data_IF_246508834312
#
_entry.id   IF_246508834312
#
_cell.length_a   1.000
_cell.length_b   1.000
_cell.length_c   1.000
_cell.angle_alpha   90.00
_cell.angle_beta   90.00
_cell.angle_gamma   90.00
#
_symmetry.space_group_name_H-M   'P 1'
#
loop_
_entity.id
_entity.type
_entity.pdbx_description
1 polymer ?
#
# COMPACT_ATOMS: atom_id res chain seq x y z
N UNK A 1 75.73 43.11 20.13
CA UNK A 1 74.62 42.13 19.87
C UNK A 1 74.95 41.05 20.79
N UNK A 2 74.14 40.61 21.50
CA UNK A 2 74.30 39.39 22.42
C UNK A 2 72.60 38.22 21.85
N UNK A 3 72.97 37.54 21.65
CA UNK A 3 71.74 36.66 20.78
C UNK A 3 71.65 35.68 22.35
N UNK A 4 70.28 35.70 22.46
CA UNK A 4 69.87 34.81 24.01
C UNK A 4 69.59 33.29 23.37
N UNK A 5 69.65 32.36 23.84
CA UNK A 5 69.69 31.39 23.49
C UNK A 5 68.08 30.43 23.92
N UNK A 6 67.49 30.61 23.15
CA UNK A 6 65.93 30.05 24.10
C UNK A 6 65.88 28.33 23.46
N UNK A 7 65.65 27.35 25.31
CA UNK A 7 65.79 26.10 25.10
C UNK A 7 64.04 26.06 24.44
N UNK A 8 63.50 25.24 23.76
CA UNK A 8 62.36 24.65 23.74
C UNK A 8 62.34 23.87 24.36
N UNK A 9 61.07 23.15 25.30
CA UNK A 9 60.57 22.23 26.19
C UNK A 9 59.93 20.89 25.07
N UNK A 10 60.50 20.08 25.43
CA UNK A 10 60.22 18.52 25.38
C UNK A 10 58.81 18.79 25.46
N UNK A 11 57.77 17.94 24.42
CA UNK A 11 56.60 17.29 24.78
C UNK A 11 56.63 15.45 25.06
N UNK A 12 55.92 15.48 26.05
CA UNK A 12 56.09 14.02 26.24
C UNK A 12 55.25 13.06 25.13
N UNK A 13 56.06 11.65 24.85
CA UNK A 13 54.85 10.99 23.99
C UNK A 13 53.63 10.77 24.91
N UNK A 14 52.38 9.99 23.79
CA UNK A 14 51.39 9.39 25.11
C UNK A 14 51.57 8.06 25.19
N UNK A 15 51.35 7.36 26.75
CA UNK A 15 51.51 6.34 27.04
C UNK A 15 50.54 5.51 26.08
N UNK A 16 51.60 4.56 25.38
CA UNK A 16 50.24 3.62 24.71
C UNK A 16 50.17 1.99 25.46
N UNK A 17 49.06 1.55 26.24
CA UNK A 17 48.40 1.05 26.81
C UNK A 17 48.11 -0.88 25.81
N UNK A 18 49.06 -1.75 26.16
CA UNK A 18 49.50 -2.81 25.32
C UNK A 18 48.72 -3.68 25.73
N UNK A 19 47.60 -4.73 25.90
CA UNK A 19 46.96 -5.92 26.41
C UNK A 19 48.05 -6.59 26.28
N UNK A 20 48.44 -7.07 27.27
CA UNK A 20 49.76 -8.40 27.18
C UNK A 20 49.14 -10.32 27.64
N UNK A 21 47.57 -9.97 28.06
CA UNK A 21 46.89 -10.90 27.72
C UNK A 21 47.19 -11.87 26.65
N UNK A 22 46.99 -13.33 26.90
CA UNK A 22 47.13 -14.40 25.57
C UNK A 22 45.93 -14.22 24.60
N UNK A 23 46.07 -14.31 22.92
CA UNK A 23 44.68 -14.17 22.16
C UNK A 23 43.61 -14.51 22.67
N UNK A 24 43.39 -15.55 22.80
CA UNK A 24 42.29 -16.25 23.35
C UNK A 24 41.75 -15.89 25.15
N UNK A 25 42.09 -15.10 25.77
CA UNK A 25 42.15 -14.76 26.84
C UNK A 25 41.76 -13.04 26.51
N UNK A 26 42.11 -12.38 25.99
CA UNK A 26 41.98 -10.95 25.58
C UNK A 26 40.39 -11.00 25.49
N UNK A 27 39.64 -10.23 25.90
CA UNK A 27 38.15 -9.88 26.03
C UNK A 27 37.49 -9.08 24.84
N UNK A 28 36.96 -10.16 23.92
CA UNK A 28 36.33 -9.29 22.82
C UNK A 28 35.32 -7.52 22.82
N UNK A 29 36.28 -6.76 22.80
CA UNK A 29 35.16 -5.79 22.87
C UNK A 29 34.24 -5.46 21.93
N UNK A 30 34.22 -5.84 20.83
CA UNK A 30 33.74 -5.80 19.29
C UNK A 30 32.16 -6.47 19.48
N UNK A 31 32.58 -7.42 20.50
CA UNK A 31 30.85 -8.31 20.37
C UNK A 31 29.88 -7.68 21.16
N UNK A 32 28.91 -6.86 20.18
CA UNK A 32 28.37 -6.43 21.16
C UNK A 32 26.90 -7.27 21.64
N UNK A 33 27.05 -8.43 21.45
CA UNK A 33 25.78 -9.36 21.18
C UNK A 33 25.59 -9.95 23.01
N UNK A 34 26.95 -9.85 23.17
CA UNK A 34 27.40 -10.53 24.66
C UNK A 34 26.80 -9.34 25.93
N UNK A 35 26.21 -8.06 25.58
CA UNK A 35 25.76 -7.45 26.17
C UNK A 35 24.32 -7.10 26.38
N UNK A 36 23.84 -7.39 27.70
CA UNK A 36 22.17 -7.44 27.93
C UNK A 36 21.53 -6.36 27.53
N UNK A 37 21.01 -6.30 26.10
CA UNK A 37 20.45 -5.05 25.63
C UNK A 37 19.26 -4.40 26.58
N UNK A 38 19.01 -3.39 27.16
CA UNK A 38 18.06 -2.76 27.64
C UNK A 38 16.74 -3.15 27.20
N UNK A 39 15.47 -3.84 27.34
CA UNK A 39 14.71 -3.67 26.92
C UNK A 39 13.35 -2.71 27.90
N UNK A 40 12.96 -2.21 27.75
CA UNK A 40 11.39 -1.35 28.20
C UNK A 40 10.30 -1.82 28.03
N UNK A 41 9.10 -2.08 28.95
CA UNK A 41 7.99 -2.31 28.46
C UNK A 41 7.31 -1.09 28.00
N UNK A 42 6.21 -2.09 27.21
CA UNK A 42 5.56 -1.10 26.71
C UNK A 42 4.83 0.62 27.44
N UNK A 43 4.18 -0.14 28.53
CA UNK A 43 3.63 0.62 30.05
C UNK A 43 4.48 1.67 30.36
N UNK A 44 5.73 1.34 30.56
CA UNK A 44 6.83 2.09 30.99
C UNK A 44 7.29 3.35 29.69
N UNK A 45 7.88 2.83 28.81
CA UNK A 45 7.71 4.15 28.05
C UNK A 45 7.23 4.48 27.33
N UNK A 46 5.57 4.22 27.57
CA UNK A 46 4.23 5.20 27.28
C UNK A 46 4.31 6.71 28.48
N UNK A 47 4.76 5.92 29.63
CA UNK A 47 4.69 7.16 30.41
C UNK A 47 5.67 7.85 30.79
N UNK A 48 6.46 7.85 29.86
CA UNK A 48 7.96 9.09 30.13
C UNK A 48 7.82 10.12 29.14
N UNK A 49 7.83 11.28 30.04
CA UNK A 49 7.49 12.11 29.05
C UNK A 49 8.64 12.96 27.98
N UNK A 50 9.87 12.24 28.48
CA UNK A 50 11.70 11.90 28.39
C UNK A 50 11.32 11.99 26.50
N UNK A 51 10.13 10.82 25.97
CA UNK A 51 10.97 9.81 25.02
C UNK A 51 10.22 10.26 24.18
N UNK A 52 11.09 9.52 22.87
CA UNK A 52 10.74 10.09 21.21
C UNK A 52 9.09 9.83 21.44
N UNK A 53 8.70 8.92 22.04
CA UNK A 53 7.15 8.55 21.95
C UNK A 53 6.09 10.26 22.26
N UNK A 54 6.97 10.62 23.57
CA UNK A 54 5.78 11.33 23.74
C UNK A 54 6.11 12.98 22.96
N UNK A 55 7.83 13.50 22.69
CA UNK A 55 8.21 13.93 21.44
C UNK A 55 7.19 13.64 20.46
N UNK A 56 6.68 12.63 19.65
CA UNK A 56 6.11 12.17 18.81
C UNK A 56 4.42 12.97 18.86
N UNK A 57 4.22 12.27 20.16
CA UNK A 57 2.30 12.72 20.79
C UNK A 57 2.44 14.12 20.75
N UNK A 58 3.23 15.19 21.36
CA UNK A 58 3.14 16.52 21.69
C UNK A 58 3.37 17.48 20.32
N UNK A 59 4.17 16.53 19.35
CA UNK A 59 4.70 17.39 17.72
C UNK A 59 3.26 16.95 17.12
N UNK A 60 2.22 15.69 17.20
CA UNK A 60 1.38 15.26 16.67
C UNK A 60 1.79 14.94 15.31
N UNK A 61 3.02 14.04 15.44
CA UNK A 61 3.76 13.41 14.27
C UNK A 61 3.09 11.83 13.84
N UNK A 62 2.74 11.68 12.84
CA UNK A 62 2.38 10.20 11.74
C UNK A 62 1.26 9.68 12.83
N UNK A 63 0.96 9.09 13.27
CA UNK A 63 -0.36 8.60 13.85
C UNK A 63 -0.84 9.25 14.75
N UNK A 64 -0.52 10.35 15.54
CA UNK A 64 -0.52 11.13 16.00
C UNK A 64 -0.99 12.59 15.25
N UNK A 65 -1.16 13.21 14.41
CA UNK A 65 -1.55 13.74 14.05
C UNK A 65 -3.29 13.50 13.68
N UNK A 66 -4.29 14.76 14.45
CA UNK A 66 -5.54 14.82 14.66
C UNK A 66 -6.08 14.77 12.95
N UNK A 67 -5.25 15.62 12.39
CA UNK A 67 -6.01 15.38 10.59
C UNK A 67 -5.03 14.12 9.77
N UNK A 68 -4.64 13.37 11.08
CA UNK A 68 -3.90 12.29 9.88
C UNK A 68 -5.25 11.38 9.53
N UNK A 69 -5.65 11.45 7.83
CA UNK A 69 -6.36 10.18 7.39
C UNK A 69 -6.24 8.95 8.15
N UNK A 70 -8.23 8.35 8.84
CA UNK A 70 -7.86 7.19 9.44
C UNK A 70 -7.22 6.33 8.21
N UNK A 71 -7.45 4.75 8.59
CA UNK A 71 -6.32 3.76 7.67
C UNK A 71 -8.00 3.56 6.97
N UNK A 72 -9.01 3.70 6.94
CA UNK A 72 -10.18 3.35 6.37
C UNK A 72 -10.30 4.86 5.18
N UNK A 73 -10.10 5.48 5.34
CA UNK A 73 -9.94 6.90 4.75
C UNK A 73 -9.06 7.24 3.80
N UNK A 74 -7.79 6.89 4.04
CA UNK A 74 -6.77 6.21 3.03
C UNK A 74 -6.94 5.07 2.14
N UNK A 75 -7.33 4.25 2.70
CA UNK A 75 -7.34 3.14 1.58
C UNK A 75 -8.89 3.53 0.76
N UNK A 76 -9.83 4.40 1.15
CA UNK A 76 -10.69 4.88 0.08
C UNK A 76 -9.84 5.75 -0.41
N UNK A 77 -9.24 6.43 -0.28
CA UNK A 77 -9.01 7.48 -1.59
C UNK A 77 -7.81 6.80 -1.81
N UNK A 78 -6.91 6.01 -1.71
CA UNK A 78 -6.20 5.13 -2.69
C UNK A 78 -6.88 4.08 -4.13
N UNK A 79 -8.19 3.83 -3.23
CA UNK A 79 -8.91 3.12 -4.42
C UNK A 79 -9.60 3.98 -5.34
N UNK A 80 -9.85 5.32 -4.74
CA UNK A 80 -10.29 6.25 -5.88
C UNK A 80 -9.12 6.79 -6.74
N UNK A 81 -8.21 7.25 -6.15
CA UNK A 81 -6.90 7.36 -6.50
C UNK A 81 -6.94 6.56 -8.27
N UNK A 82 -6.78 5.05 -8.16
CA UNK A 82 -6.26 4.24 -9.04
C UNK A 82 -7.71 3.94 -9.85
N UNK A 83 -9.30 4.10 -9.68
CA UNK A 83 -10.51 4.48 -10.15
C UNK A 83 -10.09 5.67 -11.46
N UNK A 84 -9.56 6.56 -10.82
CA UNK A 84 -9.02 7.89 -11.63
C UNK A 84 -7.78 7.53 -12.86
N UNK A 85 -6.74 6.96 -12.29
CA UNK A 85 -5.35 6.79 -13.15
C UNK A 85 -5.53 5.10 -13.82
N UNK A 86 -6.70 4.47 -13.69
CA UNK A 86 -7.20 3.59 -15.16
C UNK A 86 -8.16 4.34 -15.59
N UNK A 87 -8.50 5.66 -15.59
CA UNK A 87 -9.70 6.58 -16.44
C UNK A 87 -11.16 5.77 -16.43
N UNK A 88 -11.39 4.93 -15.41
CA UNK A 88 -12.29 3.86 -15.20
C UNK A 88 -13.62 5.21 -14.73
N UNK A 89 -14.40 5.34 -15.88
CA UNK A 89 -15.62 6.23 -15.67
C UNK A 89 -16.81 5.30 -16.07
N UNK A 90 -18.13 5.65 -15.58
CA UNK A 90 -19.53 5.08 -16.03
C UNK A 90 -19.74 5.50 -17.69
N UNK A 91 -20.20 4.55 -18.30
CA UNK A 91 -20.06 4.01 -19.67
C UNK A 91 -19.24 3.50 -20.38
N UNK A 92 -17.94 3.76 -20.17
CA UNK A 92 -17.11 3.32 -20.85
C UNK A 92 -17.08 1.57 -21.08
N UNK A 93 -16.51 1.02 -21.61
CA UNK A 93 -15.95 -0.14 -22.98
C UNK A 93 -14.71 -0.40 -21.61
N UNK A 94 -15.45 -1.53 -21.08
CA UNK A 94 -13.94 -2.23 -20.73
C UNK A 94 -13.89 -3.93 -20.68
N UNK A 95 -13.27 -4.29 -19.82
CA UNK A 95 -12.53 -6.04 -20.25
C UNK A 95 -12.34 -6.15 -18.93
N UNK A 96 -12.72 -7.29 -18.07
CA UNK A 96 -12.11 -7.71 -17.06
C UNK A 96 -10.55 -8.41 -16.93
N UNK A 97 -9.83 -7.76 -15.83
CA UNK A 97 -8.49 -8.86 -15.80
C UNK A 97 -8.65 -9.94 -14.43
N UNK A 98 -7.73 -10.89 -14.42
CA UNK A 98 -6.56 -11.07 -15.40
C UNK A 98 -7.47 -11.45 -17.19
N UNK A 99 -6.88 -11.00 -18.16
CA UNK A 99 -7.04 -11.43 -19.55
C UNK A 99 -6.57 -12.92 -19.76
N UNK A 100 -6.01 -13.53 -19.36
CA UNK A 100 -5.76 -14.96 -19.46
C UNK A 100 -6.63 -15.56 -18.73
N UNK A 101 -7.46 -15.27 -17.53
CA UNK A 101 -8.18 -16.46 -16.95
C UNK A 101 -9.75 -15.46 -17.05
N UNK A 102 -10.19 -14.54 -17.65
CA UNK A 102 -11.13 -13.52 -17.04
C UNK A 102 -11.73 -12.45 -18.29
N UNK A 103 -11.35 -12.26 -19.41
CA UNK A 103 -11.38 -11.66 -20.44
C UNK A 103 -12.83 -10.98 -20.97
N UNK A 104 -13.81 -11.64 -20.42
CA UNK A 104 -15.28 -11.24 -20.41
C UNK A 104 -15.69 -9.29 -20.66
N UNK A 105 -15.99 -9.10 -21.56
CA UNK A 105 -16.43 -7.81 -21.85
C UNK A 105 -17.87 -7.04 -21.36
N UNK A 106 -17.73 -6.24 -21.25
CA UNK A 106 -18.70 -5.39 -20.82
C UNK A 106 -18.58 -3.83 -20.66
N UNK A 107 -19.79 -2.94 -20.07
CA UNK A 107 -19.77 -1.81 -20.15
C UNK A 107 -19.63 -1.34 -18.62
N UNK A 108 -18.82 0.16 -18.13
CA UNK A 108 -18.64 0.52 -16.44
C UNK A 108 -20.13 0.83 -16.40
N UNK A 109 -20.86 0.40 -15.46
CA UNK A 109 -21.92 0.64 -14.85
C UNK A 109 -22.38 1.11 -13.67
N UNK A 110 -21.30 1.26 -12.86
CA UNK A 110 -21.54 1.46 -11.79
C UNK A 110 -19.86 1.96 -11.26
N UNK A 111 -19.79 2.75 -10.09
CA UNK A 111 -18.13 3.66 -9.86
C UNK A 111 -18.61 3.81 -8.11
N UNK A 112 -17.98 2.89 -7.04
CA UNK A 112 -18.69 3.79 -5.67
C UNK A 112 -17.99 3.03 -5.03
N UNK A 113 -18.92 3.51 -3.45
CA UNK A 113 -18.73 2.27 -2.34
C UNK A 113 -20.18 1.36 -2.12
N UNK A 114 -20.06 -0.27 -1.83
CA UNK A 114 -20.90 -0.91 -1.96
C UNK A 114 -21.02 -1.89 -0.49
N UNK A 115 -21.72 -0.52 0.59
CA UNK A 115 -21.08 -1.65 1.94
C UNK A 115 -21.78 -2.63 2.48
N UNK A 116 -22.88 -3.46 0.78
CA UNK A 116 -23.06 -4.87 1.26
C UNK A 116 -22.00 -6.05 0.58
N UNK A 117 -21.17 -5.55 0.21
CA UNK A 117 -20.23 -6.72 -0.25
C UNK A 117 -19.42 -6.47 1.01
N UNK A 118 -18.80 -7.95 1.37
CA UNK A 118 -17.52 -8.14 2.15
C UNK A 118 -16.63 -8.06 1.64
N UNK A 119 -15.23 -7.41 2.12
CA UNK A 119 -14.25 -7.19 1.75
C UNK A 119 -13.47 -6.07 1.53
N UNK A 120 -14.08 -5.01 1.95
CA UNK A 120 -13.43 -4.01 2.71
C UNK A 120 -13.93 -2.28 2.20
N UNK A 121 -13.49 -1.45 3.12
CA UNK A 121 -14.05 -0.23 2.36
C UNK A 121 -13.26 0.09 1.15
N UNK A 122 -14.24 1.31 0.16
CA UNK A 122 -13.35 1.84 -0.52
C UNK A 122 -13.86 1.46 -2.00
N UNK A 123 -13.60 1.86 -3.63
CA UNK A 123 -14.20 1.59 -4.79
C UNK A 123 -14.48 0.43 -5.46
N UNK A 124 -15.35 0.14 -5.61
CA UNK A 124 -16.09 -0.92 -6.65
C UNK A 124 -16.16 -0.26 -7.38
N UNK A 125 -16.01 -1.47 -8.74
CA UNK A 125 -16.77 -1.33 -10.26
C UNK A 125 -17.54 -2.20 -10.32
N UNK A 126 -18.88 -1.73 -10.54
CA UNK A 126 -19.86 -2.46 -11.48
C UNK A 126 -19.96 -2.74 -12.54
N UNK A 127 -19.97 -3.57 -13.55
CA UNK A 127 -19.43 -4.02 -14.83
C UNK A 127 -20.78 -4.98 -15.49
N UNK A 128 -21.44 -4.05 -16.36
CA UNK A 128 -22.33 -4.59 -16.94
C UNK A 128 -21.71 -5.52 -18.16
N UNK A 129 -21.84 -6.80 -18.04
CA UNK A 129 -21.34 -7.65 -19.29
C UNK A 129 -22.35 -7.48 -20.34
N UNK A 130 -21.48 -8.05 -21.49
CA UNK A 130 -22.16 -8.10 -22.97
C UNK A 130 -22.99 -9.73 -22.61
N UNK A 131 -22.26 -10.50 -22.21
CA UNK A 131 -23.18 -12.07 -22.21
C UNK A 131 -23.52 -11.98 -20.86
N UNK A 132 -24.49 -12.71 -20.73
CA UNK A 132 -25.49 -12.91 -18.88
C UNK A 132 -24.35 -14.03 -18.30
N UNK A 133 -23.55 -13.57 -17.86
CA UNK A 133 -22.20 -14.41 -16.99
C UNK A 133 -21.51 -13.85 -16.19
N UNK A 134 -22.73 -12.81 -15.42
CA UNK A 134 -22.52 -12.03 -14.74
C UNK A 134 -22.32 -13.29 -12.69
N UNK A 135 -22.54 -11.98 -11.77
CA UNK A 135 -22.69 -13.20 -10.27
C UNK A 135 -24.13 -12.11 -10.34
N UNK A 136 -24.77 -11.02 -11.20
CA UNK A 136 -25.84 -10.51 -10.28
C UNK A 136 -26.46 -9.89 -10.93
N UNK A 137 -27.74 -9.32 -11.31
CA UNK A 137 -28.11 -8.54 -12.05
C UNK A 137 -28.22 -6.72 -11.60
N UNK A 138 -27.21 -6.40 -11.27
CA UNK A 138 -27.11 -4.80 -11.15
C UNK A 138 -27.28 -4.92 -9.52
N UNK A 139 -27.94 -5.52 -8.70
CA UNK A 139 -28.40 -5.23 -7.36
C UNK A 139 -27.59 -6.36 -6.71
N UNK A 140 -27.19 -6.05 -5.26
CA UNK A 140 -26.33 -6.92 -3.68
C UNK A 140 -27.50 -6.54 -3.08
N UNK A 141 -28.01 -7.50 -2.47
CA UNK A 141 -28.29 -7.78 -0.91
C UNK A 141 -30.16 -7.02 -0.84
N UNK A 142 -29.90 -6.40 -2.20
CA UNK A 142 -31.62 -6.06 -2.34
C UNK A 142 -31.20 -4.30 -2.68
N UNK A 143 -29.95 -4.00 -2.95
CA UNK A 143 -29.76 -2.59 -2.70
C UNK A 143 -29.33 -2.20 -4.54
N UNK A 144 -30.08 -1.78 -5.33
CA UNK A 144 -30.06 -1.67 -7.03
C UNK A 144 -28.82 -0.81 -6.98
N UNK A 145 -28.04 -1.06 -7.64
CA UNK A 145 -26.75 0.02 -8.07
C UNK A 145 -26.99 0.33 -9.85
N UNK A 146 -27.29 -0.29 -10.77
CA UNK A 146 -27.56 -0.90 -12.02
C UNK A 146 -28.68 -1.20 -12.62
N UNK A 147 -29.08 -1.46 -14.03
CA UNK A 147 -29.77 -2.66 -14.86
C UNK A 147 -29.29 -3.45 -15.36
N UNK A 148 -29.56 -4.76 -15.18
CA UNK A 148 -29.15 -5.65 -16.13
C UNK A 148 -30.12 -5.99 -17.28
N UNK A 149 -29.76 -5.83 -18.54
CA UNK A 149 -30.72 -5.22 -19.49
C UNK A 149 -31.67 -7.43 -19.50
N UNK A 150 -32.63 -7.75 -20.49
CA UNK A 150 -33.78 -8.95 -20.13
C UNK A 150 -32.87 -10.26 -20.36
N UNK A 151 -31.74 -10.45 -20.25
CA UNK A 151 -31.19 -11.53 -19.86
C UNK A 151 -30.77 -11.92 -18.38
N UNK A 152 -30.65 -11.02 -17.74
CA UNK A 152 -30.58 -11.46 -16.07
C UNK A 152 -28.92 -11.47 -16.04
N UNK A 153 -28.84 -11.77 -14.40
CA UNK A 153 -27.33 -12.09 -14.60
C UNK A 153 -26.31 -11.40 -15.04
N UNK A 154 -26.06 -10.23 -15.52
CA UNK A 154 -25.05 -9.89 -16.35
C UNK A 154 -23.98 -9.00 -15.54
N UNK A 155 -24.54 -8.98 -14.12
CA UNK A 155 -23.48 -7.85 -13.46
C UNK A 155 -22.49 -8.51 -12.49
N UNK A 156 -21.29 -7.74 -12.64
CA UNK A 156 -20.36 -8.03 -11.88
C UNK A 156 -19.75 -6.76 -10.80
N UNK A 157 -19.45 -7.65 -9.71
CA UNK A 157 -18.35 -5.91 -8.36
C UNK A 157 -16.99 -6.20 -8.61
N UNK A 158 -16.11 -5.40 -9.29
CA UNK A 158 -14.93 -5.79 -8.88
C UNK A 158 -14.09 -4.95 -8.31
N UNK A 159 -13.10 -5.12 -7.92
CA UNK A 159 -11.85 -3.86 -7.40
C UNK A 159 -11.25 -3.16 -8.80
N UNK A 160 -10.99 -2.35 -8.99
CA UNK A 160 -10.31 -1.54 -9.88
C UNK A 160 -9.34 -1.75 -10.45
N UNK A 161 -8.44 -2.43 -9.63
CA UNK A 161 -7.32 -3.54 -10.57
C UNK A 161 -7.66 -5.01 -11.42
N UNK A 162 -8.86 -4.81 -11.52
CA UNK A 162 -9.82 -6.10 -12.27
C UNK A 162 -10.23 -5.57 -13.11
N UNK A 163 -10.15 -4.61 -13.61
CA UNK A 163 -10.86 -3.72 -14.78
C UNK A 163 -9.43 -2.78 -15.86
N UNK A 164 -9.60 -3.29 -17.02
CA UNK A 164 -9.26 -2.21 -18.07
C UNK A 164 -10.41 -1.85 -19.09
N UNK A 165 -10.15 -0.42 -19.46
CA UNK A 165 -11.24 0.68 -20.08
C UNK A 165 -10.04 0.80 -20.71
N UNK A 166 -10.61 0.34 -22.16
CA UNK A 166 -10.38 0.08 -23.76
C UNK A 166 -11.08 0.32 -24.73
N UNK A 167 -10.92 0.27 -25.85
CA UNK A 167 -11.67 -0.15 -27.15
C UNK A 167 -11.80 -1.55 -26.93
N UNK A 168 -12.54 -2.02 -25.95
CA UNK A 168 -13.22 -3.43 -26.26
C UNK A 168 -14.90 -3.56 -26.75
N UNK A 169 -15.07 -3.60 -28.21
CA UNK A 169 -16.11 -3.67 -28.81
C UNK A 169 -16.64 -4.94 -28.36
N UNK A 170 -18.41 -4.90 -28.23
CA UNK A 170 -19.12 -6.54 -27.71
C UNK A 170 -18.29 -7.55 -29.36
N UNK A 171 -18.42 -8.43 -28.87
CA UNK A 171 -17.71 -9.61 -29.79
C UNK A 171 -18.88 -10.24 -30.50
N UNK A 172 -18.87 -10.38 -31.53
CA UNK A 172 -20.21 -11.09 -32.46
C UNK A 172 -19.41 -12.40 -32.78
N UNK A 173 -19.98 -13.67 -32.16
CA UNK A 173 -19.40 -14.38 -31.88
C UNK A 173 -20.00 -15.64 -33.95
N UNK A 174 -21.08 -14.71 -34.38
CA UNK A 174 -21.36 -14.89 -35.39
C UNK A 174 -20.52 -14.17 -36.99
N UNK A 175 -19.89 -13.09 -36.70
CA UNK A 175 -19.41 -12.43 -37.59
C UNK A 175 -17.85 -12.78 -38.58
N UNK A 176 -17.45 -14.08 -37.86
CA UNK A 176 -16.15 -14.67 -38.34
C UNK A 176 -16.65 -16.17 -39.49
N UNK A 177 -18.05 -16.75 -39.32
CA UNK A 177 -18.47 -17.47 -40.05
C UNK A 177 -18.75 -16.88 -41.70
N UNK A 178 -19.24 -16.26 -41.78
CA UNK A 178 -19.84 -15.43 -42.92
C UNK A 178 -18.82 -15.26 -43.79
N UNK A 179 -17.76 -15.30 -43.96
CA UNK A 179 -16.60 -14.92 -44.38
C UNK A 179 -15.93 -16.23 -45.40
N UNK A 180 -16.56 -17.58 -45.20
CA UNK A 180 -15.96 -18.54 -46.05
C UNK A 180 -17.19 -19.25 -46.94
N UNK A 181 -18.10 -18.54 -47.74
CA UNK A 181 -19.32 -19.22 -48.83
C UNK A 181 -19.49 -18.00 -49.92
#
# INVERSE_FOLDING_TARGET
MSTANLSTPSFLSPKQVSDTRPPGARTNYTDVSLVPKYEMSTTDYESRTDSVLAWKKTQKLGRFDPNAPSIEEAKIAASYAEVAARRITVGKRCRLLPADSDARRGEVAFVGDVGEIPGGVGAWVGVRLDEPTGKNDGSVKGTRYFECGSGGNCGVFVRPERVEVGDFPVLDEFAEEDEEF
#
